data_IF_408434842900
#
_entry.id   IF_408434842900
#
_cell.length_a   1.000
_cell.length_b   1.000
_cell.length_c   1.000
_cell.angle_alpha   90.00
_cell.angle_beta   90.00
_cell.angle_gamma   90.00
#
_symmetry.space_group_name_H-M   'P 1'
#
loop_
_entity.id
_entity.type
_entity.pdbx_description
1 polymer ?
#
# COMPACT_ATOMS: atom_id res chain seq x y z
N UNK A 1 18.99 4.82 -0.72
CA UNK A 1 17.73 4.62 -1.20
C UNK A 1 17.30 2.75 -0.35
N UNK A 2 16.23 3.52 0.47
CA UNK A 2 15.45 2.36 1.06
C UNK A 2 14.72 1.60 0.26
N UNK A 3 14.66 0.56 -0.26
CA UNK A 3 13.90 -0.33 -1.08
C UNK A 3 13.25 -1.11 0.19
N UNK A 4 12.07 -0.48 0.51
CA UNK A 4 11.17 -1.33 1.41
C UNK A 4 10.44 -2.64 0.59
N UNK A 5 10.95 -3.44 0.94
CA UNK A 5 9.81 -5.11 0.52
C UNK A 5 8.49 -4.48 -0.48
N UNK A 6 8.16 -4.35 -1.77
CA UNK A 6 7.32 -4.10 -2.59
C UNK A 6 6.36 -5.32 -2.05
N UNK A 7 5.38 -4.72 -1.67
CA UNK A 7 4.27 -5.74 -1.39
C UNK A 7 4.24 -7.16 -2.73
N UNK A 8 4.04 -8.16 -2.30
CA UNK A 8 3.41 -9.15 -3.24
C UNK A 8 2.15 -9.42 -3.36
N UNK A 9 1.57 -9.85 -4.34
CA UNK A 9 -0.29 -9.87 -4.58
C UNK A 9 -0.91 -8.76 -4.68
N UNK A 10 -0.60 -7.70 -5.71
CA UNK A 10 -0.96 -6.44 -5.50
C UNK A 10 -2.09 -6.19 -6.29
N UNK A 11 -2.60 -5.07 -6.10
CA UNK A 11 -3.74 -4.76 -6.68
C UNK A 11 -3.62 -2.90 -6.90
N UNK A 12 -3.44 -2.13 -7.97
CA UNK A 12 -3.32 -0.86 -8.48
C UNK A 12 -4.06 -0.39 -8.77
N UNK A 13 -4.71 1.14 -8.11
CA UNK A 13 -5.57 1.73 -8.46
C UNK A 13 -5.09 2.89 -9.07
N UNK A 14 -5.01 3.40 -10.78
CA UNK A 14 -4.26 5.24 -11.01
C UNK A 14 -5.29 5.66 -9.98
N UNK A 15 -4.79 6.65 -9.35
CA UNK A 15 -5.45 7.62 -8.36
C UNK A 15 -6.24 8.99 -9.66
N UNK A 16 -4.81 8.99 -11.20
CA UNK A 16 -4.95 9.88 -12.00
C UNK A 16 -5.12 9.48 -13.24
N UNK A 17 -5.08 10.53 -14.46
CA UNK A 17 -5.22 9.57 -15.64
C UNK A 17 -3.49 9.44 -16.14
N UNK A 18 -2.70 9.86 -15.89
CA UNK A 18 -1.09 9.66 -16.24
C UNK A 18 -0.14 8.76 -14.97
N UNK A 19 -1.12 7.99 -14.13
CA UNK A 19 -0.86 7.13 -12.88
C UNK A 19 0.13 7.56 -11.96
N UNK A 20 0.45 8.54 -11.83
CA UNK A 20 1.60 9.41 -11.34
C UNK A 20 1.58 9.17 -9.67
N UNK A 21 -0.03 9.17 -9.42
CA UNK A 21 -0.47 8.78 -8.26
C UNK A 21 -1.48 7.78 -8.33
N UNK A 22 -0.89 6.98 -6.98
CA UNK A 22 -2.14 5.57 -7.03
C UNK A 22 -1.99 5.04 -5.65
N UNK A 23 -2.96 4.09 -5.72
CA UNK A 23 -3.08 3.46 -4.58
C UNK A 23 -3.09 2.03 -4.65
N UNK A 24 -2.56 1.57 -3.69
CA UNK A 24 -1.92 -0.09 -3.62
C UNK A 24 -2.82 -0.86 -2.51
N UNK A 25 -3.07 -2.16 -2.84
CA UNK A 25 -3.26 -2.94 -1.70
C UNK A 25 -2.20 -3.97 -2.49
N UNK A 26 -1.55 -4.73 -1.00
CA UNK A 26 -0.74 -5.70 -1.44
C UNK A 26 -0.43 -6.32 -0.15
N UNK A 27 0.37 -7.65 -0.57
CA UNK A 27 0.45 -8.63 0.70
C UNK A 27 2.29 -7.88 1.33
N UNK A 28 2.40 -7.66 2.38
CA UNK A 28 3.60 -7.12 3.41
C UNK A 28 4.21 -8.78 3.40
N UNK A 29 5.20 -9.38 2.59
CA UNK A 29 5.94 -10.59 2.92
C UNK A 29 6.58 -11.00 3.94
N UNK A 30 6.26 -11.45 4.90
CA UNK A 30 7.42 -12.13 6.28
C UNK A 30 7.03 -13.21 6.91
N UNK A 31 7.32 -13.22 7.91
CA UNK A 31 7.20 -14.76 9.54
C UNK A 31 5.51 -14.38 9.59
N UNK A 32 5.04 -13.10 9.77
CA UNK A 32 3.97 -12.55 10.14
C UNK A 32 3.39 -11.60 8.70
N UNK A 33 3.13 -11.90 7.64
CA UNK A 33 2.85 -11.12 6.82
C UNK A 33 1.27 -10.59 6.73
N UNK A 34 1.27 -9.48 6.11
CA UNK A 34 -0.17 -8.61 6.63
C UNK A 34 -0.30 -8.07 4.94
N UNK A 35 -1.75 -7.67 4.87
CA UNK A 35 -1.92 -6.68 3.95
C UNK A 35 -1.87 -5.32 4.67
N UNK A 36 -1.25 -4.63 3.33
CA UNK A 36 -1.05 -2.91 3.14
C UNK A 36 -1.63 -2.40 2.17
N UNK A 37 -2.51 -1.26 2.74
CA UNK A 37 -3.41 -0.16 1.80
C UNK A 37 -2.29 0.97 1.61
N UNK A 38 -1.79 1.69 0.62
CA UNK A 38 -1.46 2.33 0.27
C UNK A 38 -1.26 3.41 -0.31
N UNK A 39 -0.87 5.04 -0.52
CA UNK A 39 -1.15 5.54 -1.60
C UNK A 39 0.17 6.26 -1.76
N UNK A 40 0.24 6.39 -2.88
CA UNK A 40 2.09 6.62 -3.72
C UNK A 40 1.91 7.52 -4.73
N UNK A 41 3.18 7.24 -4.81
CA UNK A 41 3.74 7.84 -5.98
C UNK A 41 4.70 7.59 -6.90
N UNK A 42 5.03 7.92 -8.83
CA UNK A 42 6.03 7.27 -9.37
C UNK A 42 7.52 7.99 -8.15
N UNK A 43 7.16 9.07 -7.68
CA UNK A 43 8.50 9.60 -7.27
C UNK A 43 9.39 9.12 -5.89
N UNK A 44 8.51 7.75 -5.65
CA UNK A 44 8.58 6.68 -4.40
C UNK A 44 7.96 7.18 -3.08
N UNK A 45 7.35 8.47 -3.21
CA UNK A 45 7.08 8.94 -1.83
C UNK A 45 5.02 7.65 -2.00
N UNK A 46 5.37 7.27 -0.36
CA UNK A 46 4.52 6.42 -0.37
C UNK A 46 4.13 5.90 1.45
N UNK A 47 2.88 6.86 1.50
CA UNK A 47 2.11 6.47 3.11
C UNK A 47 1.38 4.77 2.74
N UNK A 48 1.57 4.38 4.08
CA UNK A 48 0.87 3.30 4.45
C UNK A 48 0.07 3.44 5.27
N UNK A 49 -1.19 2.85 4.78
CA UNK A 49 -2.78 3.60 5.97
C UNK A 49 -2.88 2.23 6.71
N UNK A 50 -2.76 1.57 7.84
CA UNK A 50 -3.71 0.21 8.51
C UNK A 50 -5.07 0.87 8.25
N UNK A 51 -5.41 -0.60 7.80
CA UNK A 51 -6.79 -0.96 7.63
C UNK A 51 -7.61 0.36 8.28
N UNK A 52 -7.40 0.08 9.47
CA UNK A 52 -8.53 0.99 10.58
C UNK A 52 -8.57 2.49 10.16
N UNK A 53 -7.19 3.29 9.80
CA UNK A 53 -6.91 4.33 9.44
C UNK A 53 -7.97 4.82 8.16
N UNK A 54 -8.03 3.24 7.22
CA UNK A 54 -8.41 3.70 5.57
C UNK A 54 -10.07 3.70 6.19
N UNK A 55 -10.62 2.81 6.36
CA UNK A 55 -11.95 3.14 7.47
C UNK A 55 -12.37 4.09 7.75
N UNK A 56 -11.66 4.43 9.00
CA UNK A 56 -12.08 5.80 9.49
C UNK A 56 -11.88 7.02 8.62
N UNK A 57 -10.99 6.98 7.43
CA UNK A 57 -10.62 7.75 6.69
C UNK A 57 -12.04 8.02 5.53
N UNK A 58 -12.55 6.75 5.16
CA UNK A 58 -13.90 6.97 4.68
C UNK A 58 -15.06 7.54 5.17
N UNK A 59 -14.87 6.86 6.71
CA UNK A 59 -16.50 7.47 8.21
C UNK A 59 -15.99 8.81 7.83
N UNK A 60 -15.00 9.59 7.54
CA UNK A 60 -15.16 10.99 7.49
C UNK A 60 -14.90 11.70 6.11
N UNK A 61 -15.45 11.40 5.49
CA UNK A 61 -15.74 12.03 4.28
C UNK A 61 -16.18 12.81 3.76
N UNK A 62 -17.62 13.35 4.56
CA UNK A 62 -18.57 14.68 4.67
C UNK A 62 -17.74 15.54 5.84
N UNK A 63 -16.80 15.55 6.36
CA UNK A 63 -16.25 16.24 6.99
C UNK A 63 -14.70 16.88 6.16
N UNK A 64 -14.05 15.81 5.62
CA UNK A 64 -13.26 16.08 4.83
C UNK A 64 -13.77 16.80 3.40
N UNK A 65 -15.06 16.75 2.70
CA UNK A 65 -15.61 17.29 1.74
C UNK A 65 -15.85 19.07 2.56
N UNK A 66 -16.28 19.34 3.67
CA UNK A 66 -16.62 20.61 4.12
C UNK A 66 -14.87 21.18 4.77
N UNK A 67 -13.67 20.24 5.05
CA UNK A 67 -12.65 20.54 5.00
C UNK A 67 -11.91 21.44 3.40
N UNK A 68 -12.24 20.48 2.43
CA UNK A 68 -11.59 21.08 1.26
C UNK A 68 -12.67 22.21 0.39
N UNK A 69 -14.20 22.49 0.96
CA UNK A 69 -14.53 23.72 0.38
C UNK A 69 -14.05 25.12 1.22
N UNK A 70 -13.54 24.45 2.41
CA UNK A 70 -13.24 26.09 3.44
C UNK A 70 -12.14 26.72 2.53
N UNK A 71 -12.57 27.86 3.22
CA UNK A 71 -11.66 29.59 2.79
C UNK A 71 -10.71 29.80 3.36
N UNK A 72 -10.67 29.33 4.54
CA UNK A 72 -9.26 29.21 5.74
C UNK A 72 -8.54 28.01 5.13
N UNK A 73 -7.10 28.05 5.79
CA UNK A 73 -6.46 27.00 5.82
C UNK A 73 -6.78 25.81 7.45
N UNK A 74 -7.27 24.73 7.18
CA UNK A 74 -7.56 23.73 7.90
C UNK A 74 -7.00 22.61 7.97
N UNK A 75 -7.31 21.64 8.96
CA UNK A 75 -6.61 20.29 9.04
C UNK A 75 -7.60 19.50 9.52
N UNK A 76 -7.44 18.34 9.28
CA UNK A 76 -8.43 17.11 9.71
C UNK A 76 -7.29 15.64 10.35
N UNK A 77 -7.48 15.70 11.77
CA UNK A 77 -6.77 14.48 11.97
C UNK A 77 -7.46 13.30 12.28
N UNK A 78 -7.20 12.26 11.82
CA UNK A 78 -7.90 10.71 11.77
C UNK A 78 -6.12 9.77 12.36
N UNK A 79 -6.62 9.78 13.95
CA UNK A 79 -5.79 8.74 14.11
C UNK A 79 -4.40 9.96 14.07
N UNK A 80 -2.99 9.26 13.50
CA UNK A 80 -2.05 10.12 12.96
C UNK A 80 -1.97 10.57 11.61
N UNK A 81 -3.47 9.90 10.97
CA UNK A 81 -2.82 10.17 9.78
C UNK A 81 -3.78 11.92 9.58
N UNK A 82 -3.01 12.76 9.15
CA UNK A 82 -2.98 14.53 8.79
C UNK A 82 -3.56 14.83 7.45
N UNK A 83 -4.78 15.18 7.54
CA UNK A 83 -5.27 16.05 6.23
C UNK A 83 -5.20 17.37 6.29
N UNK A 84 -4.35 18.19 5.27
CA UNK A 84 -4.75 19.62 5.17
C UNK A 84 -4.93 20.16 4.11
N UNK A 85 -5.81 21.26 4.13
CA UNK A 85 -5.68 22.14 2.73
C UNK A 85 -4.43 22.89 2.92
N UNK A 86 -3.68 23.21 1.81
CA UNK A 86 -2.78 24.05 1.59
C UNK A 86 -3.08 24.56 0.47
N UNK A 87 -2.67 26.06 -0.19
CA UNK A 87 -1.96 26.54 -1.21
C UNK A 87 -0.69 26.25 -1.82
N UNK A 88 -0.31 25.63 -2.96
CA UNK A 88 0.80 25.59 -3.78
C UNK A 88 0.47 26.23 -4.86
N UNK A 89 1.46 27.21 -5.34
CA UNK A 89 1.14 28.21 -6.52
C UNK A 89 -0.48 28.80 -6.72
N UNK A 90 -0.82 29.27 -5.28
CA UNK A 90 -2.10 29.45 -5.92
C UNK A 90 -3.42 28.32 -6.04
N UNK A 91 -2.89 27.22 -6.07
CA UNK A 91 -3.91 26.28 -6.38
C UNK A 91 -4.05 25.65 -5.28
N UNK A 92 -5.29 25.20 -4.95
CA UNK A 92 -5.74 24.27 -3.92
C UNK A 92 -5.29 22.99 -3.62
N UNK A 93 -4.70 22.48 -2.74
CA UNK A 93 -4.09 21.01 -2.37
C UNK A 93 -4.49 20.52 -1.63
N UNK A 94 -4.52 19.28 -1.48
CA UNK A 94 -4.63 18.33 -0.20
C UNK A 94 -3.09 17.74 0.39
N UNK A 95 -2.98 17.76 1.43
CA UNK A 95 -1.80 17.78 1.93
C UNK A 95 -2.07 16.32 2.93
N UNK A 96 -1.76 15.09 2.27
CA UNK A 96 -1.92 14.08 3.20
C UNK A 96 -0.08 13.52 4.23
N UNK A 97 -0.67 13.92 5.59
CA UNK A 97 0.54 13.32 6.19
C UNK A 97 0.40 12.29 7.06
N UNK A 98 1.53 11.23 7.37
CA UNK A 98 1.32 9.92 8.23
C UNK A 98 2.58 10.04 8.54
N UNK A 99 3.12 10.13 10.02
CA UNK A 99 5.07 10.22 10.67
C UNK A 99 5.75 10.96 10.06
N UNK A 100 6.75 10.62 9.17
CA UNK A 100 7.81 11.67 8.82
C UNK A 100 7.05 11.88 7.28
N UNK A 101 6.33 11.11 6.57
CA UNK A 101 6.22 10.71 5.12
C UNK A 101 4.89 11.72 5.18
N UNK A 102 4.95 12.12 3.96
CA UNK A 102 3.82 13.33 3.42
C UNK A 102 3.15 12.92 1.71
N UNK A 103 2.26 13.37 1.62
CA UNK A 103 1.84 13.31 -0.25
C UNK A 103 0.82 14.48 -0.53
N UNK A 104 1.10 15.22 -1.33
CA UNK A 104 0.40 16.03 -2.50
C UNK A 104 -0.82 15.44 -3.30
N UNK A 105 -1.69 16.11 -3.28
CA UNK A 105 -2.78 15.21 -4.27
C UNK A 105 -3.75 16.99 -4.31
N UNK A 106 -4.05 16.48 -5.45
CA UNK A 106 -5.47 17.54 -5.81
C UNK A 106 -6.50 17.23 -5.36
N UNK A 107 -7.62 18.06 -4.54
CA UNK A 107 -8.73 17.88 -4.15
C UNK A 107 -9.84 16.42 -4.69
N UNK A 108 -9.94 16.47 -6.06
CA UNK A 108 -10.44 15.54 -6.99
C UNK A 108 -10.00 14.33 -7.05
N UNK A 109 -8.34 13.76 -6.97
CA UNK A 109 -7.83 13.16 -6.39
C UNK A 109 -8.10 12.57 -5.24
N UNK A 110 -8.30 13.03 -4.31
CA UNK A 110 -8.97 12.13 -3.14
C UNK A 110 -10.42 12.13 -3.25
N UNK A 111 -11.08 12.92 -3.86
CA UNK A 111 -12.58 12.46 -4.15
C UNK A 111 -12.63 11.03 -4.57
N UNK A 112 -11.84 10.82 -5.70
CA UNK A 112 -11.96 9.74 -6.40
C UNK A 112 -11.48 8.65 -5.28
N UNK A 113 -10.72 8.72 -4.46
CA UNK A 113 -10.28 7.92 -3.37
C UNK A 113 -11.58 7.28 -2.70
N UNK A 114 -12.53 7.84 -2.54
CA UNK A 114 -13.62 7.64 -1.82
C UNK A 114 -14.47 6.91 -2.46
N UNK A 115 -14.59 6.65 -4.08
CA UNK A 115 -15.34 5.98 -4.96
C UNK A 115 -14.81 5.14 -5.06
N UNK A 116 -13.46 4.11 -4.41
CA UNK A 116 -12.55 2.91 -4.84
C UNK A 116 -13.32 2.34 -3.95
N UNK A 117 -14.10 2.71 -2.38
CA UNK A 117 -14.35 2.54 -1.39
C UNK A 117 -14.24 0.44 -0.76
N UNK A 118 -15.56 0.76 -2.02
CA UNK A 118 -15.76 -1.29 -1.91
C UNK A 118 -14.80 -1.72 -2.76
N UNK A 119 -14.01 -1.15 -3.98
CA UNK A 119 -13.04 -2.16 -4.01
C UNK A 119 -11.97 -2.27 -3.55
N UNK A 120 -11.56 -1.26 -2.58
CA UNK A 120 -10.50 -1.37 -1.72
C UNK A 120 -10.51 -2.62 -0.45
N UNK A 121 -11.76 -2.26 0.20
CA UNK A 121 -11.98 -3.35 1.01
C UNK A 121 -12.43 -4.81 0.17
N UNK A 122 -13.16 -4.86 -0.53
CA UNK A 122 -13.10 -6.61 -1.47
C UNK A 122 -11.54 -7.12 -1.33
N UNK A 123 -10.70 -6.47 -2.13
CA UNK A 123 -9.46 -6.72 -2.46
C UNK A 123 -8.59 -6.80 -0.98
N UNK A 124 -8.77 -5.44 -0.11
CA UNK A 124 -8.26 -6.28 1.09
C UNK A 124 -8.57 -7.43 2.41
N UNK A 125 -9.72 -7.67 1.65
CA UNK A 125 -10.19 -8.83 2.53
C UNK A 125 -9.81 -10.18 1.75
N UNK A 126 -10.06 -10.52 0.49
CA UNK A 126 -9.80 -11.69 -0.09
C UNK A 126 -8.01 -11.66 -0.10
N UNK A 127 -6.86 -10.60 0.40
CA UNK A 127 -5.46 -10.58 0.02
C UNK A 127 -5.34 -11.10 1.59
N UNK A 128 -6.08 -10.92 2.69
CA UNK A 128 -6.04 -11.38 3.99
C UNK A 128 -5.87 -12.90 4.07
N UNK A 129 -7.02 -13.27 3.50
CA UNK A 129 -7.30 -14.99 3.38
C UNK A 129 -5.92 -15.63 2.67
N UNK A 130 -5.27 -14.48 1.76
CA UNK A 130 -3.65 -15.35 1.56
C UNK A 130 -2.22 -15.09 2.43
N UNK A 131 -2.94 -14.22 3.77
CA UNK A 131 -1.67 -13.80 4.37
C UNK A 131 -1.07 -15.10 5.03
N UNK A 132 -1.46 -16.08 5.49
CA UNK A 132 -0.98 -17.39 6.77
C UNK A 132 -0.32 -18.19 5.23
N UNK A 133 -1.00 -18.21 4.20
CA UNK A 133 -0.14 -19.27 3.16
C UNK A 133 1.48 -18.62 2.61
N UNK A 134 1.35 -17.49 2.21
CA UNK A 134 2.58 -16.10 2.49
C UNK A 134 3.39 -16.74 3.59
N UNK A 135 2.81 -16.35 4.91
CA UNK A 135 3.56 -16.40 6.04
C UNK A 135 4.48 -17.94 6.25
N UNK A 136 3.81 -18.73 6.08
CA UNK A 136 4.04 -20.57 5.80
C UNK A 136 5.41 -20.58 4.83
N UNK A 137 4.88 -20.22 3.43
CA UNK A 137 5.87 -20.53 2.49
C UNK A 137 7.14 -19.50 2.95
N UNK A 138 7.40 -18.15 3.55
CA UNK A 138 8.02 -17.44 4.15
C UNK A 138 9.29 -17.91 5.07
N UNK A 139 7.97 -18.32 6.20
CA UNK A 139 8.98 -19.22 7.16
C UNK A 139 9.65 -20.48 6.53
N UNK A 140 8.89 -21.44 5.16
CA UNK A 140 9.41 -22.66 4.95
C UNK A 140 10.76 -22.12 4.12
N UNK A 141 11.09 -20.93 3.45
CA UNK A 141 12.23 -20.92 2.33
C UNK A 141 13.17 -20.00 3.32
N UNK A 142 13.25 -19.34 4.32
CA UNK A 142 14.10 -19.52 5.38
C UNK A 142 14.43 -20.03 6.31
N UNK A 143 13.65 -21.48 6.70
CA UNK A 143 14.91 -22.46 7.04
C UNK A 143 15.10 -23.04 6.07
N UNK A 144 14.38 -23.39 4.70
CA UNK A 144 15.47 -23.82 3.78
C UNK A 144 16.80 -22.90 3.45
N UNK A 145 16.99 -21.69 3.70
CA UNK A 145 18.10 -20.81 3.06
C UNK A 145 19.22 -21.24 4.81
N UNK A 146 18.30 -21.19 5.81
CA UNK A 146 19.40 -21.49 6.80
C UNK A 146 20.53 -23.09 7.13
N UNK A 147 19.31 -23.81 6.55
CA UNK A 147 19.91 -25.59 6.87
C UNK A 147 20.53 -25.82 5.46
N UNK A 148 20.85 -24.79 4.50
CA UNK A 148 22.13 -24.90 3.11
C UNK A 148 22.83 -24.00 3.71
N UNK A 149 23.14 -23.47 5.00
CA UNK A 149 24.21 -22.11 5.42
C UNK A 149 24.22 -21.01 4.13
N UNK A 150 23.22 -20.44 3.66
CA UNK A 150 22.99 -19.32 2.58
C UNK A 150 22.58 -18.29 3.35
N UNK A 151 24.10 -17.56 3.58
CA UNK A 151 23.69 -16.16 4.23
C UNK A 151 23.71 -15.08 3.43
N UNK A 152 23.86 -15.28 1.80
CA UNK A 152 24.47 -13.93 1.39
C UNK A 152 22.93 -13.87 0.29
N UNK A 153 22.59 -12.60 0.00
CA UNK A 153 21.15 -12.37 -0.74
C UNK A 153 21.01 -12.55 -2.37
N UNK A 154 22.11 -12.72 -2.58
CA UNK A 154 22.58 -12.84 -3.83
C UNK A 154 22.28 -14.52 -4.14
N UNK A 155 22.74 -15.28 -3.84
CA UNK A 155 22.31 -16.94 -3.39
C UNK A 155 21.22 -17.26 -2.94
N UNK A 156 20.32 -16.78 -2.27
CA UNK A 156 19.66 -16.50 -1.87
C UNK A 156 18.22 -16.61 -3.11
N UNK A 157 18.96 -14.91 -3.69
CA UNK A 157 17.87 -15.27 -4.98
C UNK A 157 18.09 -15.61 -6.15
N UNK A 158 18.85 -16.54 -6.32
CA UNK A 158 19.46 -17.70 -7.25
C UNK A 158 18.75 -18.88 -6.94
N UNK A 159 18.18 -18.96 -6.08
CA UNK A 159 17.91 -20.35 -5.09
C UNK A 159 16.29 -20.59 -5.36
N UNK A 160 15.70 -19.37 -4.77
CA UNK A 160 14.55 -18.63 -5.02
C UNK A 160 13.93 -18.76 -6.57
N UNK A 161 15.04 -18.24 -8.01
CA UNK A 161 14.89 -18.19 -8.83
C UNK A 161 14.73 -20.09 -9.70
N UNK A 162 15.74 -20.78 -8.97
CA UNK A 162 16.14 -22.34 -9.18
C UNK A 162 14.64 -22.45 -9.03
N UNK A 163 14.33 -23.12 -7.78
CA UNK A 163 12.94 -23.18 -7.05
C UNK A 163 11.80 -22.88 -7.92
N UNK A 164 11.70 -21.51 -8.48
CA UNK A 164 10.62 -21.39 -9.15
C UNK A 164 10.94 -21.79 -10.40
N UNK A 165 12.07 -21.89 -11.44
CA UNK A 165 12.19 -22.35 -13.02
C UNK A 165 12.00 -23.88 -12.72
N UNK A 166 12.12 -24.90 -11.87
CA UNK A 166 11.95 -26.61 -11.17
C UNK A 166 10.38 -26.58 -11.17
N UNK A 167 9.62 -25.38 -10.63
CA UNK A 167 8.39 -25.57 -9.98
C UNK A 167 7.46 -25.07 -11.09
N UNK A 168 8.08 -24.66 -13.15
CA UNK A 168 7.18 -24.41 -13.78
C UNK A 168 5.57 -25.61 -14.04
N UNK A 169 5.37 -26.34 -13.35
CA UNK A 169 4.09 -27.19 -13.00
C UNK A 169 3.08 -26.80 -12.00
N UNK A 170 3.45 -25.87 -11.02
CA UNK A 170 2.74 -25.19 -9.81
C UNK A 170 2.50 -23.93 -10.54
N UNK A 171 1.12 -24.11 -10.61
CA UNK A 171 0.43 -22.72 -11.24
C UNK A 171 0.44 -21.82 -9.61
N UNK A 172 1.24 -20.76 -10.01
CA UNK A 172 1.13 -19.46 -9.24
C UNK A 172 0.61 -19.65 -7.64
N UNK A 173 1.63 -18.35 -7.59
CA UNK A 173 1.24 -17.80 -6.06
C UNK A 173 -0.64 -17.14 -6.52
N UNK A 174 -1.28 -17.50 -7.36
CA UNK A 174 -2.36 -16.84 -7.69
C UNK A 174 -3.36 -17.58 -8.31
N UNK A 175 -3.91 -18.67 -7.40
CA UNK A 175 -5.26 -19.18 -7.77
C UNK A 175 -5.90 -18.78 -6.62
N UNK A 176 -6.11 -17.77 -6.12
CA UNK A 176 -7.27 -16.70 -5.58
C UNK A 176 -6.89 -15.58 -5.96
#
# INVERSE_FOLDING_TARGET
AHYSARSILRRVFALTPTAYKFLEIGIAAGPMAHVEIAIGDTQGNRIVLPHATWTAFIEKKDDIERLVQSTAPSSLVIQNFVIELVKICDVDTVKLSLCDKCLYLKPSTMFFMFELEQCVEHVYFDLCQCTNSVSDKFKYFITYLRQNCIMNKCDAINILRKIYDKNSHIDFICSI
#
